data_IF_254606133894
#
_entry.id   IF_254606133894
#
_cell.length_a   1.000
_cell.length_b   1.000
_cell.length_c   1.000
_cell.angle_alpha   90.00
_cell.angle_beta   90.00
_cell.angle_gamma   90.00
#
_symmetry.space_group_name_H-M   'P 1'
#
loop_
_entity.id
_entity.type
_entity.pdbx_description
1 polymer ?
#
# COMPACT_ATOMS: atom_id res chain seq x y z
N UNK A 1 -17.61 5.56 -28.52
CA UNK A 1 -16.51 6.61 -29.70
C UNK A 1 -14.89 7.27 -29.13
N UNK A 2 -13.91 6.86 -29.53
CA UNK A 2 -12.43 7.51 -28.84
C UNK A 2 -12.57 8.27 -30.14
N UNK A 3 -11.34 8.79 -29.73
CA UNK A 3 -10.18 9.60 -30.35
C UNK A 3 -8.56 9.10 -30.73
N UNK A 4 -8.37 8.91 -31.58
CA UNK A 4 -6.53 8.87 -31.85
C UNK A 4 -6.14 10.01 -32.31
N UNK A 5 -4.80 10.26 -32.40
CA UNK A 5 -3.97 10.61 -33.61
C UNK A 5 -3.50 10.35 -34.58
N UNK A 6 -3.17 10.76 -35.15
CA UNK A 6 -3.08 10.72 -36.93
C UNK A 6 -1.85 9.86 -37.00
N UNK A 7 -1.49 8.86 -37.47
CA UNK A 7 -0.12 8.18 -37.41
C UNK A 7 1.25 9.26 -37.90
N UNK A 8 0.90 10.21 -38.97
CA UNK A 8 1.95 11.09 -39.20
C UNK A 8 2.18 11.91 -37.76
N UNK A 9 1.39 12.35 -37.22
CA UNK A 9 1.50 12.96 -35.80
C UNK A 9 2.05 12.59 -34.21
N UNK A 10 1.60 10.71 -34.79
CA UNK A 10 2.18 10.05 -33.76
C UNK A 10 3.85 9.82 -33.68
N UNK A 11 4.23 9.77 -35.25
CA UNK A 11 5.79 9.35 -35.89
C UNK A 11 5.98 10.80 -35.41
N UNK A 12 5.97 11.63 -35.49
CA UNK A 12 6.23 13.36 -35.50
C UNK A 12 6.51 13.49 -33.61
N UNK A 13 6.05 12.76 -33.25
CA UNK A 13 6.56 13.60 -31.66
C UNK A 13 7.34 11.80 -30.94
N UNK A 14 7.18 10.76 -31.97
CA UNK A 14 7.72 9.96 -31.39
C UNK A 14 9.51 10.06 -31.51
N UNK A 15 9.76 10.69 -33.10
CA UNK A 15 10.83 10.74 -32.96
C UNK A 15 11.48 11.65 -32.65
N UNK A 16 10.66 12.98 -31.93
CA UNK A 16 11.44 14.22 -31.21
C UNK A 16 12.11 14.10 -29.72
N UNK A 17 10.98 12.31 -29.01
CA UNK A 17 11.14 11.86 -27.92
C UNK A 17 12.97 11.23 -28.41
N UNK A 18 12.63 10.61 -29.04
CA UNK A 18 13.86 9.49 -29.35
C UNK A 18 15.24 10.55 -29.72
N UNK A 19 14.71 11.51 -30.38
CA UNK A 19 16.07 12.86 -30.57
C UNK A 19 16.47 12.91 -29.52
N UNK A 20 15.43 13.62 -28.65
CA UNK A 20 15.66 14.62 -27.21
C UNK A 20 16.51 13.51 -26.43
N UNK A 21 15.96 12.21 -26.14
CA UNK A 21 16.62 11.05 -25.12
C UNK A 21 17.89 11.03 -25.67
N UNK A 22 18.42 10.81 -27.10
CA UNK A 22 19.71 10.62 -27.31
C UNK A 22 20.86 12.10 -26.73
N UNK A 23 19.81 12.86 -26.74
CA UNK A 23 20.85 14.21 -26.49
C UNK A 23 21.28 14.48 -25.33
N UNK A 24 23.13 13.74 -24.91
CA UNK A 24 23.23 14.02 -23.64
C UNK A 24 22.77 15.20 -22.00
N UNK A 25 23.41 16.61 -23.38
CA UNK A 25 22.67 18.18 -22.69
C UNK A 25 21.56 18.86 -23.44
N UNK A 26 20.46 18.68 -23.51
CA UNK A 26 19.81 19.48 -24.55
C UNK A 26 19.55 21.06 -23.87
N UNK A 27 19.01 21.94 -24.68
CA UNK A 27 18.69 23.45 -24.11
C UNK A 27 17.05 22.84 -23.50
N UNK A 28 16.86 23.57 -22.80
CA UNK A 28 15.86 24.38 -21.77
C UNK A 28 14.62 24.29 -23.25
N UNK A 29 14.91 25.06 -24.65
CA UNK A 29 13.93 25.25 -24.90
C UNK A 29 13.76 23.91 -26.05
N UNK A 30 14.48 23.28 -26.27
CA UNK A 30 14.46 22.07 -26.85
C UNK A 30 13.55 20.79 -26.08
N UNK A 31 13.60 20.87 -24.79
CA UNK A 31 13.03 20.02 -23.89
C UNK A 31 11.88 20.74 -23.94
N UNK A 32 11.24 22.19 -23.98
CA UNK A 32 9.91 22.26 -23.58
C UNK A 32 9.03 22.63 -24.80
N UNK A 33 9.65 22.36 -26.03
CA UNK A 33 9.15 21.84 -27.63
C UNK A 33 8.80 20.66 -27.56
N UNK A 34 9.69 19.52 -26.97
CA UNK A 34 9.13 18.52 -27.13
C UNK A 34 7.74 18.39 -25.81
N UNK A 35 7.78 19.14 -25.12
CA UNK A 35 6.55 18.98 -23.93
C UNK A 35 5.08 19.28 -24.34
N UNK A 36 5.62 20.42 -24.93
CA UNK A 36 4.59 21.21 -25.85
C UNK A 36 3.61 20.53 -27.09
N UNK A 37 4.68 19.64 -27.72
CA UNK A 37 4.09 18.07 -28.40
C UNK A 37 3.23 17.30 -28.10
N UNK A 38 3.90 16.86 -27.07
CA UNK A 38 3.49 15.80 -25.65
C UNK A 38 2.05 16.22 -25.32
N UNK A 39 2.22 17.52 -24.38
CA UNK A 39 0.73 18.29 -24.18
C UNK A 39 -0.14 18.21 -24.90
N UNK A 40 -0.21 18.60 -26.55
CA UNK A 40 -0.77 18.37 -27.47
C UNK A 40 -1.28 17.48 -28.48
N UNK A 41 -1.08 16.56 -27.77
CA UNK A 41 -1.32 14.52 -27.81
C UNK A 41 -2.53 14.43 -26.59
N UNK A 42 -2.71 15.03 -25.83
CA UNK A 42 -3.54 14.55 -24.55
C UNK A 42 -4.83 13.75 -25.26
N UNK A 43 -5.30 14.76 -25.95
CA UNK A 43 -6.78 14.43 -26.04
C UNK A 43 -7.06 12.91 -27.04
N UNK A 44 -5.97 12.57 -27.47
CA UNK A 44 -5.96 10.91 -28.29
C UNK A 44 -5.10 10.12 -27.27
N UNK A 45 -4.60 10.21 -26.20
CA UNK A 45 -3.74 9.31 -25.46
C UNK A 45 -4.31 9.17 -24.17
N UNK A 46 -4.44 7.99 -23.93
CA UNK A 46 -5.05 7.46 -22.63
C UNK A 46 -4.00 7.42 -21.45
N UNK A 47 -4.19 7.90 -20.01
CA UNK A 47 -3.33 7.88 -19.30
C UNK A 47 -1.81 8.81 -19.64
N UNK A 48 -1.93 9.59 -20.42
CA UNK A 48 -0.25 10.66 -21.09
C UNK A 48 0.04 11.58 -19.61
N UNK A 49 -1.35 12.23 -18.72
CA UNK A 49 -0.81 13.27 -17.66
C UNK A 49 0.29 12.53 -16.76
N UNK A 50 0.12 11.01 -16.56
CA UNK A 50 1.13 10.11 -15.66
C UNK A 50 2.64 10.55 -16.12
N UNK A 51 2.81 10.65 -17.33
CA UNK A 51 4.40 10.44 -17.97
C UNK A 51 4.63 11.82 -18.61
N UNK A 52 4.42 12.64 -18.09
CA UNK A 52 5.53 14.01 -18.27
C UNK A 52 5.58 15.08 -17.24
N UNK A 53 5.59 14.99 -16.32
CA UNK A 53 5.45 15.49 -14.94
C UNK A 53 7.02 15.57 -14.65
N UNK A 54 7.59 14.60 -14.61
CA UNK A 54 8.86 14.38 -14.04
C UNK A 54 10.28 15.56 -15.42
N UNK A 55 9.47 15.17 -16.43
CA UNK A 55 9.95 16.10 -17.70
C UNK A 55 9.25 17.60 -17.66
N UNK A 56 8.47 17.77 -16.95
CA UNK A 56 7.97 19.32 -16.57
C UNK A 56 8.88 19.39 -15.48
N UNK A 57 9.22 19.06 -14.36
CA UNK A 57 9.57 19.76 -13.15
C UNK A 57 11.02 19.61 -13.55
N UNK A 58 12.14 18.69 -14.20
CA UNK A 58 13.53 19.04 -14.79
C UNK A 58 13.29 20.19 -15.99
N UNK A 59 12.58 20.56 -16.67
CA UNK A 59 12.48 21.74 -17.32
C UNK A 59 12.82 23.15 -16.53
N UNK A 60 11.54 23.05 -15.75
CA UNK A 60 10.77 24.05 -14.81
C UNK A 60 12.26 24.64 -13.72
N UNK A 61 12.51 23.20 -13.31
CA UNK A 61 13.89 24.19 -12.20
C UNK A 61 15.11 23.92 -12.88
N UNK A 62 15.40 23.50 -13.95
CA UNK A 62 16.63 24.47 -14.76
C UNK A 62 16.19 25.37 -15.33
N UNK A 63 15.04 26.03 -15.77
CA UNK A 63 14.67 27.45 -16.38
C UNK A 63 14.88 28.60 -15.39
N UNK A 64 14.56 27.94 -13.83
CA UNK A 64 14.66 28.65 -12.78
C UNK A 64 16.09 29.39 -12.46
N UNK A 65 17.06 27.90 -12.62
CA UNK A 65 17.96 28.02 -11.94
C UNK A 65 19.29 28.60 -13.19
N UNK A 66 18.61 28.97 -14.53
CA UNK A 66 19.13 29.52 -15.31
C UNK A 66 18.68 31.12 -15.90
N UNK A 67 18.00 31.74 -14.68
CA UNK A 67 16.96 33.17 -14.82
C UNK A 67 16.34 32.91 -15.71
N UNK A 68 15.75 32.00 -16.39
CA UNK A 68 14.48 31.79 -17.82
C UNK A 68 14.85 31.74 -18.77
N UNK A 69 16.44 32.11 -18.69
CA UNK A 69 16.99 31.78 -20.22
C UNK A 69 17.07 30.31 -20.65
N UNK A 70 16.00 30.09 -21.34
CA UNK A 70 15.74 29.06 -22.64
C UNK A 70 16.85 28.32 -23.54
N UNK A 71 17.86 29.05 -23.80
CA UNK A 71 19.00 28.70 -24.39
C UNK A 71 20.27 27.75 -23.91
N UNK A 72 19.92 27.97 -22.93
CA UNK A 72 21.04 27.20 -21.78
C UNK A 72 20.70 25.70 -21.76
N UNK A 73 21.70 24.75 -21.24
CA UNK A 73 21.94 23.23 -21.43
C UNK A 73 21.41 22.77 -20.29
N UNK A 74 20.16 21.43 -19.79
CA UNK A 74 19.75 20.87 -19.20
C UNK A 74 20.34 19.63 -18.89
N UNK A 75 20.19 19.02 -18.12
CA UNK A 75 20.10 17.16 -17.43
C UNK A 75 18.59 16.76 -17.61
N UNK A 76 18.49 15.83 -18.38
CA UNK A 76 16.76 14.97 -17.65
C UNK A 76 17.29 13.92 -16.76
N UNK A 77 16.56 13.53 -15.63
CA UNK A 77 16.42 12.82 -14.95
C UNK A 77 16.40 11.45 -15.75
N UNK A 78 16.65 10.64 -14.45
CA UNK A 78 16.26 9.48 -15.15
C UNK A 78 15.04 8.74 -14.84
N UNK A 79 14.00 9.78 -14.20
CA UNK A 79 12.26 9.81 -14.49
C UNK A 79 11.95 10.09 -15.64
N UNK A 80 12.52 11.45 -15.78
CA UNK A 80 12.07 12.04 -17.32
C UNK A 80 12.82 11.13 -18.64
N UNK A 81 13.72 10.79 -18.37
CA UNK A 81 13.41 9.42 -19.34
C UNK A 81 13.15 8.59 -19.67
N UNK A 82 12.54 8.01 -18.38
CA UNK A 82 11.73 6.61 -18.74
C UNK A 82 10.49 7.31 -19.02
N UNK A 83 9.93 8.87 -18.49
CA UNK A 83 8.90 9.12 -19.42
C UNK A 83 9.00 9.14 -20.56
N UNK A 84 9.60 9.67 -21.61
CA UNK A 84 9.73 9.68 -23.02
C UNK A 84 9.86 7.97 -23.51
N UNK A 85 10.57 7.07 -22.74
CA UNK A 85 10.48 5.92 -23.15
C UNK A 85 9.35 5.24 -23.22
N UNK A 86 8.38 5.91 -22.31
CA UNK A 86 7.22 5.70 -22.32
C UNK A 86 6.07 5.86 -23.37
N UNK A 87 6.57 7.44 -24.16
CA UNK A 87 5.86 8.19 -25.02
C UNK A 87 6.26 7.55 -26.63
N UNK A 88 7.21 6.72 -26.42
CA UNK A 88 8.09 6.17 -27.76
C UNK A 88 7.14 4.81 -27.92
N UNK A 89 7.34 4.06 -26.63
CA UNK A 89 6.94 2.91 -26.57
C UNK A 89 5.35 2.68 -26.59
N UNK A 90 4.48 3.75 -26.47
CA UNK A 90 2.77 3.80 -26.09
C UNK A 90 2.00 4.66 -27.45
N UNK A 91 2.85 5.69 -28.09
CA UNK A 91 1.89 6.71 -28.63
C UNK A 91 1.40 5.83 -29.91
N UNK A 92 1.75 4.78 -30.45
CA UNK A 92 1.83 4.07 -31.73
C UNK A 92 0.42 3.44 -31.43
N UNK A 93 -0.76 3.97 -31.91
CA UNK A 93 -1.93 3.03 -31.63
C UNK A 93 -2.56 3.51 -30.76
N UNK A 94 -1.97 4.60 -29.88
CA UNK A 94 -3.06 4.87 -28.27
C UNK A 94 -4.38 5.87 -29.11
N UNK A 95 -5.56 5.78 -28.36
CA UNK A 95 -6.31 6.20 -28.56
C UNK A 95 -7.08 6.93 -27.04
N UNK A 96 -8.10 7.56 -27.02
CA UNK A 96 -8.54 7.98 -25.86
C UNK A 96 -10.15 7.65 -25.83
N UNK A 97 -10.80 7.62 -24.53
CA UNK A 97 -12.35 7.73 -24.40
C UNK A 97 -13.00 9.42 -24.76
N UNK A 98 -13.87 9.33 -25.06
CA UNK A 98 -14.63 10.38 -25.28
C UNK A 98 -15.94 10.83 -24.13
N UNK A 99 -16.10 9.52 -23.91
CA UNK A 99 -17.09 9.85 -22.88
C UNK A 99 -16.59 8.21 -22.07
N UNK A 100 -17.04 7.90 -21.01
CA UNK A 100 -16.51 6.69 -20.19
C UNK A 100 -18.05 6.48 -19.17
N UNK A 101 -18.19 5.10 -19.32
CA UNK A 101 -19.20 4.80 -18.03
C UNK A 101 -19.55 5.30 -17.44
N UNK A 102 -20.72 5.50 -16.58
CA UNK A 102 -21.01 5.76 -15.13
C UNK A 102 -20.33 4.93 -14.51
N UNK A 103 -19.76 5.32 -12.99
CA UNK A 103 -18.75 4.64 -12.16
C UNK A 103 -20.32 3.21 -11.80
N UNK A 104 -19.25 1.84 -11.50
CA UNK A 104 -19.87 0.63 -11.29
C UNK A 104 -19.76 0.86 -9.64
N UNK A 105 -18.83 1.75 -9.12
CA UNK A 105 -19.02 1.55 -7.74
C UNK A 105 -18.32 2.70 -6.87
N UNK A 106 -18.20 2.74 -5.63
CA UNK A 106 -18.10 3.75 -5.17
C UNK A 106 -17.01 3.01 -3.65
N UNK A 107 -15.78 4.06 -3.76
CA UNK A 107 -14.95 3.67 -2.22
C UNK A 107 -14.57 5.09 -1.66
N UNK A 108 -15.13 5.59 -0.48
CA UNK A 108 -14.88 6.22 0.05
C UNK A 108 -13.54 6.49 1.25
N UNK A 109 -12.90 7.14 1.20
CA UNK A 109 -11.87 6.85 1.99
C UNK A 109 -11.93 8.65 2.80
N UNK A 110 -11.07 8.49 3.88
CA UNK A 110 -10.73 9.38 4.94
C UNK A 110 -9.49 8.99 5.76
N UNK A 111 -8.69 10.50 6.35
CA UNK A 111 -7.31 10.25 6.38
C UNK A 111 -7.21 11.08 7.57
N UNK A 112 -6.27 10.82 8.72
CA UNK A 112 -6.05 11.67 10.07
C UNK A 112 -4.66 11.78 10.05
N UNK A 113 -4.15 12.27 11.35
CA UNK A 113 -2.87 12.35 11.32
C UNK A 113 -2.58 11.16 12.22
N UNK A 114 -3.48 10.17 12.62
CA UNK A 114 -3.09 8.95 13.02
C UNK A 114 -3.28 7.64 12.58
N UNK A 115 -4.36 7.94 11.17
CA UNK A 115 -4.47 6.38 10.51
C UNK A 115 -5.40 6.51 9.41
N UNK A 116 -5.81 5.74 8.91
CA UNK A 116 -6.64 5.77 7.87
C UNK A 116 -8.01 5.32 7.34
N UNK A 117 -9.16 5.65 7.05
CA UNK A 117 -10.14 4.68 6.87
C UNK A 117 -10.88 4.41 5.90
N UNK A 118 -11.64 3.52 5.45
CA UNK A 118 -12.02 3.33 4.09
C UNK A 118 -13.62 2.65 3.77
N UNK A 119 -14.19 3.31 3.19
CA UNK A 119 -16.08 2.78 3.11
C UNK A 119 -15.92 2.34 1.66
N UNK A 120 -16.09 0.50 1.34
CA UNK A 120 -16.79 0.05 0.31
C UNK A 120 -18.09 -0.81 0.78
N UNK A 121 -18.96 -0.99 -0.18
CA UNK A 121 -20.78 -1.98 -0.27
C UNK A 121 -21.04 -2.02 1.31
N UNK A 122 -20.61 -0.92 2.02
CA UNK A 122 -21.15 -0.82 3.85
C UNK A 122 -20.55 -1.57 4.38
N UNK A 123 -19.46 -2.22 3.89
CA UNK A 123 -17.72 -2.18 4.54
C UNK A 123 -17.31 -1.63 5.16
N UNK A 124 -16.71 -0.98 6.41
CA UNK A 124 -15.54 -0.06 6.78
C UNK A 124 -14.70 -0.91 7.14
N UNK A 125 -13.50 -0.24 7.36
CA UNK A 125 -12.27 -0.77 7.70
C UNK A 125 -11.64 0.99 7.57
N UNK A 126 -9.99 0.80 7.99
CA UNK A 126 -9.32 1.60 8.64
C UNK A 126 -8.00 0.64 9.54
N UNK A 127 -7.02 1.94 9.77
CA UNK A 127 -6.16 1.12 10.01
C UNK A 127 -4.59 2.51 10.76
N UNK A 128 -3.68 2.11 11.23
CA UNK A 128 -2.96 3.37 11.35
C UNK A 128 -1.80 3.53 10.84
N UNK A 129 -1.33 4.46 10.67
CA UNK A 129 -0.17 4.69 10.03
C UNK A 129 1.17 4.23 9.91
N UNK A 130 1.83 4.23 9.60
CA UNK A 130 3.64 3.22 9.93
C UNK A 130 4.13 4.41 10.63
N UNK A 131 5.58 4.16 11.16
CA UNK A 131 6.16 5.25 11.74
C UNK A 131 6.52 6.45 10.57
N UNK A 132 6.76 6.09 9.39
CA UNK A 132 7.50 6.65 8.25
C UNK A 132 5.93 7.70 7.08
N UNK A 133 5.17 6.93 7.45
CA UNK A 133 4.27 7.35 6.97
C UNK A 133 3.73 8.59 7.35
N UNK A 134 3.31 8.35 8.59
CA UNK A 134 2.78 9.98 9.93
C UNK A 134 3.49 10.66 10.00
N UNK A 135 4.98 10.94 9.30
CA UNK A 135 5.49 12.21 8.64
C UNK A 135 5.39 12.70 7.62
N UNK A 136 4.17 12.61 7.04
CA UNK A 136 3.88 13.32 5.57
C UNK A 136 2.68 13.97 5.96
N UNK A 137 2.86 14.69 5.22
CA UNK A 137 1.85 15.73 5.54
C UNK A 137 0.30 15.09 5.17
N UNK A 138 -0.43 16.31 5.51
CA UNK A 138 -2.56 15.32 5.19
C UNK A 138 -3.15 15.00 3.98
N UNK A 139 -2.10 16.15 3.16
CA UNK A 139 -2.60 15.64 1.59
C UNK A 139 -1.98 14.34 1.42
N UNK A 140 -0.62 14.06 1.65
CA UNK A 140 -0.16 12.62 0.69
C UNK A 140 -0.90 11.49 1.95
N UNK A 141 -0.86 11.70 3.22
CA UNK A 141 -1.93 10.60 3.56
C UNK A 141 -3.46 10.85 3.17
N UNK A 142 -4.06 11.48 2.34
CA UNK A 142 -5.71 11.52 2.16
C UNK A 142 -5.17 10.89 1.21
N UNK A 143 -4.09 10.94 -0.22
CA UNK A 143 -3.78 10.35 -1.68
C UNK A 143 -3.75 8.69 -0.95
N UNK A 144 -3.09 8.42 0.13
CA UNK A 144 -2.34 7.31 0.59
C UNK A 144 -3.19 6.48 1.17
N UNK A 145 -4.76 7.04 1.92
CA UNK A 145 -5.77 6.34 2.49
C UNK A 145 -7.09 5.78 1.21
N UNK A 146 -6.74 6.63 -0.23
CA UNK A 146 -7.43 6.06 -1.05
C UNK A 146 -6.80 4.41 -1.99
N UNK A 147 -5.29 4.78 -1.58
CA UNK A 147 -4.47 4.23 -2.49
C UNK A 147 -4.55 2.64 -1.35
N UNK A 148 -4.76 2.68 0.19
CA UNK A 148 -4.84 1.41 0.55
C UNK A 148 -6.45 0.63 0.26
N UNK A 149 -7.89 1.73 0.38
CA UNK A 149 -8.71 1.43 0.35
C UNK A 149 -8.98 0.47 -0.78
N UNK A 150 -8.48 1.31 -2.05
CA UNK A 150 -8.02 0.35 -3.32
C UNK A 150 -7.77 -0.89 -3.25
N UNK A 151 -6.56 -1.15 -2.54
CA UNK A 151 -5.67 -2.67 -1.99
C UNK A 151 -6.67 -3.36 -1.21
N UNK A 152 -7.34 -3.16 -0.35
CA UNK A 152 -8.25 -3.53 0.48
C UNK A 152 -9.38 -4.33 -0.29
N UNK A 153 -10.11 -3.09 -1.07
CA UNK A 153 -11.29 -4.11 -1.15
C UNK A 153 -11.69 -4.18 -2.81
N UNK A 154 -10.23 -3.33 -3.69
CA UNK A 154 -10.73 -3.44 -5.22
C UNK A 154 -9.00 -4.71 -6.14
N UNK A 155 -8.58 -5.40 -5.03
CA UNK A 155 -7.52 -5.97 -5.50
C UNK A 155 -7.68 -7.09 -6.15
N UNK A 156 -9.29 -7.63 -6.60
CA UNK A 156 -9.39 -8.51 -7.64
C UNK A 156 -10.38 -7.87 -8.47
N UNK A 157 -10.77 -6.74 -8.33
CA UNK A 157 -11.94 -6.43 -9.03
C UNK A 157 -11.26 -6.43 -10.26
N UNK A 158 -11.46 -5.93 -11.53
CA UNK A 158 -11.14 -6.03 -12.98
C UNK A 158 -12.41 -5.32 -14.11
N UNK A 159 -11.97 -4.49 -14.80
CA UNK A 159 -12.86 -3.93 -15.82
C UNK A 159 -13.69 -2.76 -14.91
N UNK A 160 -13.50 -2.23 -14.27
CA UNK A 160 -14.41 -1.53 -13.51
C UNK A 160 -14.37 -0.11 -14.19
N UNK A 161 -15.07 0.92 -13.35
CA UNK A 161 -14.84 2.41 -13.49
C UNK A 161 -15.52 3.02 -11.74
N UNK A 162 -14.39 3.00 -10.98
CA UNK A 162 -14.22 3.40 -9.57
C UNK A 162 -14.77 4.72 -9.49
N UNK A 163 -15.63 5.68 -8.46
CA UNK A 163 -15.35 6.51 -7.88
C UNK A 163 -14.91 6.45 -6.71
N UNK A 164 -14.05 7.62 -6.38
CA UNK A 164 -13.62 8.10 -5.56
C UNK A 164 -14.18 9.01 -4.39
N UNK A 165 -15.06 8.64 -3.27
CA UNK A 165 -15.40 9.85 -2.56
C UNK A 165 -14.27 10.81 -1.30
N UNK A 166 -13.65 11.38 -1.82
CA UNK A 166 -12.72 12.00 -0.52
C UNK A 166 -13.35 13.77 -0.18
N UNK A 167 -13.05 13.99 0.88
CA UNK A 167 -12.93 15.12 1.58
C UNK A 167 -12.04 16.22 1.12
N UNK A 168 -10.40 15.98 0.77
CA UNK A 168 -9.91 16.26 0.75
C UNK A 168 -9.78 16.95 -0.68
N UNK A 169 -10.23 18.67 -0.86
CA UNK A 169 -9.82 19.13 -2.60
C UNK A 169 -8.73 18.87 -3.14
N UNK A 170 -7.32 18.62 -2.65
CA UNK A 170 -6.33 18.35 -3.11
C UNK A 170 -6.15 16.93 -4.18
N UNK A 171 -6.21 16.12 -3.42
CA UNK A 171 -6.52 14.54 -3.69
C UNK A 171 -7.49 14.05 -4.64
N UNK A 172 -8.69 15.16 -4.72
CA UNK A 172 -9.57 14.96 -6.01
C UNK A 172 -9.27 15.41 -7.48
N UNK A 173 -8.21 16.88 -7.33
CA UNK A 173 -7.70 17.29 -8.32
C UNK A 173 -6.70 16.41 -8.31
N UNK A 174 -5.66 15.81 -8.12
CA UNK A 174 -4.59 15.15 -7.99
C UNK A 174 -5.08 13.63 -8.70
N UNK A 175 -6.13 12.92 -8.31
CA UNK A 175 -6.50 11.62 -9.18
C UNK A 175 -7.08 12.22 -10.54
N UNK A 176 -7.76 13.25 -10.30
CA UNK A 176 -8.49 13.63 -11.94
C UNK A 176 -7.58 14.07 -12.70
N UNK A 177 -6.71 14.63 -12.45
CA UNK A 177 -5.59 15.28 -13.26
C UNK A 177 -4.39 14.44 -13.87
N UNK A 178 -4.30 13.15 -12.90
CA UNK A 178 -3.42 12.05 -13.23
C UNK A 178 -2.08 12.67 -12.62
N UNK A 179 -1.95 13.75 -11.84
CA UNK A 179 -0.79 14.15 -11.21
C UNK A 179 -0.90 15.67 -10.82
N UNK A 180 -0.11 16.20 -10.13
CA UNK A 180 0.14 17.79 -9.45
C UNK A 180 1.59 18.22 -10.54
N UNK A 181 1.29 19.69 -10.21
CA UNK A 181 2.83 20.37 -10.57
C UNK A 181 3.47 20.78 -9.48
N UNK A 182 2.64 20.43 -8.36
CA UNK A 182 3.15 21.58 -7.03
C UNK A 182 4.02 20.57 -5.92
N UNK A 183 3.55 19.18 -5.94
CA UNK A 183 4.28 18.16 -4.87
C UNK A 183 5.01 17.19 -5.87
N UNK A 184 6.26 16.51 -5.67
CA UNK A 184 6.83 15.50 -6.47
C UNK A 184 6.55 14.02 -5.79
N UNK A 185 6.26 14.35 -4.15
CA UNK A 185 5.59 12.90 -3.16
C UNK A 185 4.34 12.89 -4.13
N UNK A 186 3.39 13.73 -3.85
CA UNK A 186 1.67 13.11 -4.74
C UNK A 186 2.11 12.62 -6.35
N UNK A 187 3.03 13.19 -6.94
CA UNK A 187 2.96 12.84 -8.24
C UNK A 187 3.32 11.61 -8.24
N UNK A 188 4.36 10.62 -6.97
CA UNK A 188 5.05 9.25 -7.11
C UNK A 188 3.52 8.50 -6.96
N UNK A 189 3.08 8.99 -5.65
CA UNK A 189 1.49 8.30 -4.89
C UNK A 189 0.67 7.76 -6.44
N UNK A 190 0.60 9.30 -6.68
CA UNK A 190 -0.55 9.29 -7.68
C UNK A 190 -0.16 8.47 -9.04
N UNK A 191 0.84 8.22 -9.28
CA UNK A 191 1.16 7.31 -10.57
C UNK A 191 1.40 5.82 -10.24
N UNK A 192 1.73 6.07 -8.92
CA UNK A 192 1.61 4.48 -8.42
C UNK A 192 0.15 4.39 -8.36
N UNK A 193 -1.04 4.92 -7.71
CA UNK A 193 -2.34 4.43 -7.88
C UNK A 193 -2.83 4.41 -8.93
N UNK A 194 -2.37 5.36 -10.03
CA UNK A 194 -2.66 4.92 -11.79
C UNK A 194 -2.23 3.62 -12.13
N UNK A 195 -1.06 3.16 -12.30
CA UNK A 195 -0.35 2.16 -12.61
C UNK A 195 -1.01 0.68 -11.89
N UNK A 196 -1.74 0.77 -10.43
CA UNK A 196 -2.10 -0.28 -10.05
C UNK A 196 -3.30 -0.26 -10.51
N UNK A 197 -4.05 0.58 -10.86
CA UNK A 197 -5.70 0.70 -11.38
C UNK A 197 -5.33 0.13 -13.27
N UNK A 198 -4.61 0.68 -13.62
CA UNK A 198 -4.35 0.45 -14.99
C UNK A 198 -3.88 -1.17 -15.56
N UNK A 199 -3.03 -1.33 -14.49
CA UNK A 199 -2.87 -3.20 -14.71
C UNK A 199 -3.68 -4.21 -14.23
N UNK A 200 -5.12 -3.43 -13.41
CA UNK A 200 -6.30 -4.07 -13.44
C UNK A 200 -7.49 -4.03 -14.28
N UNK A 201 -7.19 -3.19 -14.86
CA UNK A 201 -7.99 -2.78 -16.28
C UNK A 201 -9.33 -1.75 -15.19
N UNK A 202 -8.65 -0.72 -14.19
CA UNK A 202 -9.56 -0.31 -13.33
C UNK A 202 -9.70 1.67 -13.75
N UNK A 203 -10.65 2.03 -14.17
CA UNK A 203 -10.67 3.65 -14.16
C UNK A 203 -11.23 4.08 -13.01
N UNK A 204 -10.43 5.31 -12.57
CA UNK A 204 -10.48 5.95 -11.22
C UNK A 204 -11.56 7.25 -11.72
N UNK A 205 -12.02 7.97 -11.11
CA UNK A 205 -12.73 9.17 -10.96
C UNK A 205 -12.96 9.75 -9.49
N UNK A 206 -12.63 10.78 -9.21
CA UNK A 206 -12.84 11.13 -7.75
C UNK A 206 -13.43 12.72 -7.43
N UNK A 207 -14.35 12.48 -6.14
CA UNK A 207 -15.37 13.32 -6.14
C UNK A 207 -15.36 13.98 -4.97
N UNK A 208 -15.35 14.99 -4.64
CA UNK A 208 -15.57 15.44 -3.17
C UNK A 208 -16.62 15.39 -2.51
N UNK A 209 -16.35 14.95 -1.16
CA UNK A 209 -17.47 14.66 -0.32
C UNK A 209 -17.42 15.99 0.68
N UNK A 210 -18.48 16.24 1.12
CA UNK A 210 -18.16 16.95 2.48
C UNK A 210 -18.16 15.78 3.80
N UNK A 211 -17.08 16.94 4.21
CA UNK A 211 -16.81 15.87 5.63
C UNK A 211 -17.79 15.63 6.81
N UNK A 212 -18.79 16.57 6.58
CA UNK A 212 -20.00 16.33 7.48
C UNK A 212 -20.74 14.85 6.94
N UNK A 213 -20.60 13.89 5.84
CA UNK A 213 -21.39 13.62 4.83
C UNK A 213 -20.27 11.95 4.96
N UNK A 214 -18.59 12.06 5.28
CA UNK A 214 -18.06 11.32 5.82
C UNK A 214 -17.58 10.50 6.51
N UNK A 215 -18.81 10.81 7.59
CA UNK A 215 -18.54 10.00 8.76
C UNK A 215 -18.28 8.71 8.87
N UNK A 216 -18.67 7.82 8.36
CA UNK A 216 -17.97 6.40 8.95
C UNK A 216 -16.46 6.56 8.17
N UNK A 217 -16.13 6.87 7.50
CA UNK A 217 -14.51 6.52 6.97
C UNK A 217 -13.44 7.70 8.08
N UNK A 218 -13.77 8.53 8.03
CA UNK A 218 -13.52 9.28 9.71
C UNK A 218 -13.55 9.17 10.74
N UNK A 219 -14.51 8.32 11.50
CA UNK A 219 -14.96 7.57 12.37
C UNK A 219 -13.41 6.48 12.38
N UNK A 220 -12.94 5.27 11.47
CA UNK A 220 -12.34 4.42 11.05
C UNK A 220 -10.89 4.96 10.99
N UNK A 221 -10.51 6.47 10.35
CA UNK A 221 -9.49 7.01 10.17
C UNK A 221 -9.06 7.44 11.63
N UNK A 222 -9.71 7.51 12.75
CA UNK A 222 -9.23 8.10 13.82
C UNK A 222 -9.70 7.48 15.30
N UNK A 223 -9.13 6.00 14.36
CA UNK A 223 -9.71 4.59 15.72
C UNK A 223 -8.35 4.39 16.14
N UNK A 224 -8.35 4.82 17.29
CA UNK A 224 -6.93 4.08 17.78
C UNK A 224 -7.18 2.77 18.15
N UNK A 225 -6.67 1.65 17.31
CA UNK A 225 -6.11 0.36 18.20
C UNK A 225 -4.59 -0.57 17.91
N UNK A 226 -3.96 0.78 18.68
CA UNK A 226 -2.50 0.65 18.72
C UNK A 226 -2.47 -0.90 19.24
N UNK A 227 -3.47 -1.21 20.01
CA UNK A 227 -2.85 -2.56 21.10
C UNK A 227 -3.07 -3.63 20.61
N UNK A 228 -3.46 -3.48 19.46
CA UNK A 228 -3.55 -4.71 18.54
C UNK A 228 -2.37 -5.00 17.45
N UNK A 229 -1.52 -4.15 17.84
CA UNK A 229 -0.71 -4.44 16.70
C UNK A 229 1.35 -4.33 17.18
N UNK A 230 0.67 -4.45 18.66
CA UNK A 230 2.13 -5.24 18.75
C UNK A 230 2.56 -6.33 18.36
N UNK A 231 3.72 -6.25 17.93
CA UNK A 231 4.42 -8.35 17.29
C UNK A 231 5.70 -7.89 17.93
N UNK A 232 5.75 -9.47 17.66
CA UNK A 232 7.34 -9.70 18.48
C UNK A 232 8.38 -9.32 17.35
N UNK A 233 9.75 -8.77 18.18
CA UNK A 233 10.86 -8.43 17.35
C UNK A 233 10.80 -9.42 16.32
N UNK A 234 11.05 -8.79 15.05
CA UNK A 234 11.75 -9.77 14.13
C UNK A 234 12.80 -10.54 13.90
N UNK A 235 14.12 -9.88 14.93
CA UNK A 235 15.35 -10.78 15.08
C UNK A 235 15.31 -11.87 15.72
N UNK A 236 14.23 -11.46 17.09
CA UNK A 236 14.14 -12.38 18.14
C UNK A 236 13.53 -13.60 17.93
N UNK A 237 12.33 -13.35 16.60
CA UNK A 237 11.54 -14.65 15.76
C UNK A 237 12.22 -15.29 15.12
N UNK A 238 13.28 -14.89 14.19
CA UNK A 238 13.89 -15.62 13.12
C UNK A 238 14.70 -16.36 14.03
N UNK A 239 15.52 -15.81 14.87
CA UNK A 239 16.38 -16.70 15.85
C UNK A 239 15.64 -17.94 16.23
N UNK A 240 14.14 -17.59 17.11
CA UNK A 240 13.64 -18.59 17.85
C UNK A 240 13.47 -19.71 16.55
N UNK A 241 12.80 -19.11 15.18
CA UNK A 241 12.43 -19.93 14.48
C UNK A 241 13.67 -20.96 13.49
N UNK A 242 15.19 -20.15 13.55
CA UNK A 242 16.36 -21.35 13.22
C UNK A 242 16.78 -22.41 14.24
N UNK A 243 16.54 -21.88 15.79
CA UNK A 243 16.75 -22.87 17.15
C UNK A 243 15.88 -24.00 16.38
N UNK A 244 14.60 -23.77 16.32
CA UNK A 244 13.28 -24.69 16.43
C UNK A 244 13.46 -25.70 14.39
N UNK A 245 14.55 -24.91 13.61
CA UNK A 245 14.63 -25.49 12.20
C UNK A 245 13.46 -25.36 11.33
N UNK A 246 12.26 -24.42 11.67
CA UNK A 246 11.22 -23.91 11.53
C UNK A 246 10.86 -22.99 10.32
N UNK A 247 10.16 -23.04 9.42
CA UNK A 247 10.14 -21.82 8.36
C UNK A 247 8.60 -21.86 8.76
N UNK A 248 7.80 -20.51 8.73
CA UNK A 248 6.37 -20.08 8.26
C UNK A 248 5.83 -19.69 6.73
N UNK A 249 4.84 -20.24 6.35
CA UNK A 249 4.15 -19.68 5.27
C UNK A 249 3.30 -18.49 5.17
N UNK A 250 2.78 -18.36 6.59
CA UNK A 250 1.38 -17.40 6.61
C UNK A 250 0.96 -17.36 8.07
N UNK A 251 1.07 -15.59 8.27
CA UNK A 251 0.84 -15.66 9.45
C UNK A 251 -0.55 -14.84 9.59
N UNK A 252 -1.27 -15.59 11.03
CA UNK A 252 -2.67 -15.49 10.70
C UNK A 252 -3.15 -14.44 11.75
N UNK A 253 -2.64 -14.00 12.17
CA UNK A 253 -2.64 -12.96 13.29
C UNK A 253 -2.30 -11.35 12.97
N UNK A 254 -2.65 -11.38 11.91
CA UNK A 254 -1.70 -10.05 12.06
C UNK A 254 -2.24 -8.50 10.65
N UNK A 255 -1.62 -7.41 11.06
CA UNK A 255 -2.14 -6.70 10.00
C UNK A 255 -0.78 -6.39 8.83
N UNK A 256 -1.15 -5.09 8.02
CA UNK A 256 -0.06 -4.76 7.34
C UNK A 256 0.86 -4.18 8.00
N UNK A 257 0.59 -3.70 9.36
CA UNK A 257 2.16 -3.07 10.11
C UNK A 257 2.73 -3.76 11.05
N UNK A 258 2.57 -5.21 11.65
CA UNK A 258 3.31 -5.79 12.17
C UNK A 258 3.09 -7.77 11.90
N UNK A 259 2.54 -7.68 10.54
CA UNK A 259 2.85 -8.70 9.70
C UNK A 259 4.26 -9.31 9.59
N UNK A 260 4.79 -10.52 10.19
CA UNK A 260 5.88 -11.07 10.30
C UNK A 260 6.26 -11.59 8.68
N UNK A 261 5.59 -12.30 8.46
CA UNK A 261 5.50 -12.68 6.87
C UNK A 261 4.46 -11.86 5.87
N UNK A 262 4.93 -12.21 4.35
CA UNK A 262 4.28 -11.79 3.35
C UNK A 262 2.75 -11.90 3.05
N UNK A 263 2.44 -13.37 3.43
CA UNK A 263 1.06 -13.70 3.18
C UNK A 263 0.60 -13.79 4.88
N UNK A 264 -0.52 -12.64 5.18
CA UNK A 264 -1.36 -13.24 6.53
C UNK A 264 -2.13 -12.67 6.27
N UNK A 265 -3.11 -12.91 7.76
CA UNK A 265 -4.59 -12.75 8.04
C UNK A 265 -4.79 -12.03 8.38
N UNK A 266 -5.60 -11.08 8.14
CA UNK A 266 -5.80 -9.72 9.22
C UNK A 266 -7.39 -10.13 9.84
N UNK A 267 -7.74 -9.10 10.99
CA UNK A 267 -9.15 -9.63 11.79
C UNK A 267 -9.89 -8.75 11.20
N UNK A 268 -9.65 -7.62 10.21
CA UNK A 268 -10.69 -7.05 9.35
C UNK A 268 -10.17 -7.04 8.00
N UNK A 269 -11.25 -6.41 6.86
CA UNK A 269 -10.27 -5.89 5.81
C UNK A 269 -8.84 -4.67 5.69
N UNK A 270 -8.08 -5.56 5.13
CA UNK A 270 -6.45 -4.62 5.54
C UNK A 270 -5.83 -5.30 3.83
N UNK A 271 -5.28 -4.31 3.35
CA UNK A 271 -4.74 -3.89 2.02
C UNK A 271 -3.71 -4.90 1.66
N UNK A 272 -3.94 -5.80 0.92
CA UNK A 272 -3.10 -6.90 0.58
C UNK A 272 -3.19 -8.27 1.31
N UNK A 273 -4.05 -8.10 2.77
CA UNK A 273 -4.25 -9.65 3.19
C UNK A 273 -4.90 -10.70 2.50
N UNK A 274 -4.26 -11.42 2.94
CA UNK A 274 -4.42 -13.38 1.86
C UNK A 274 -6.29 -13.63 2.56
N UNK A 275 -6.54 -13.02 3.27
CA UNK A 275 -8.33 -13.61 3.76
C UNK A 275 -8.33 -12.61 5.45
N UNK A 276 -9.54 -12.21 5.36
CA UNK A 276 -10.18 -11.92 6.90
C UNK A 276 -10.38 -13.01 7.64
N UNK A 277 -10.56 -12.84 9.16
CA UNK A 277 -10.90 -13.87 10.10
C UNK A 277 -10.31 -14.53 9.78
N UNK A 278 -8.99 -15.17 10.41
CA UNK A 278 -8.17 -16.86 10.61
C UNK A 278 -8.97 -18.08 10.77
N UNK A 279 -9.87 -17.65 11.70
CA UNK A 279 -10.86 -18.87 12.37
C UNK A 279 -11.98 -19.09 11.26
N UNK A 280 -11.90 -18.78 9.80
CA UNK A 280 -12.84 -19.01 8.59
C UNK A 280 -11.73 -19.87 7.72
N UNK A 281 -10.52 -19.79 7.84
CA UNK A 281 -9.73 -20.78 6.72
C UNK A 281 -9.57 -22.01 7.55
N UNK A 282 -9.23 -23.04 6.94
CA UNK A 282 -8.45 -24.05 6.90
C UNK A 282 -6.94 -23.87 7.31
N UNK A 283 -6.72 -24.51 8.43
CA UNK A 283 -4.87 -24.23 8.54
C UNK A 283 -4.16 -25.46 7.96
N UNK A 284 -4.82 -26.91 7.43
CA UNK A 284 -4.14 -28.06 7.69
C UNK A 284 -3.05 -28.21 6.58
N UNK A 285 -3.10 -26.98 5.82
CA UNK A 285 -2.19 -27.22 4.52
C UNK A 285 -0.88 -25.71 4.45
N UNK A 286 -0.90 -25.56 5.91
CA UNK A 286 -0.08 -24.36 6.13
C UNK A 286 0.96 -24.11 7.12
N UNK A 287 1.73 -23.98 7.02
CA UNK A 287 2.84 -23.99 8.14
C UNK A 287 2.69 -22.57 8.75
N UNK A 288 2.05 -22.55 9.69
CA UNK A 288 1.42 -21.03 10.56
C UNK A 288 2.44 -20.37 11.54
N UNK A 289 2.26 -19.29 11.15
CA UNK A 289 2.51 -18.37 12.50
C UNK A 289 1.86 -17.85 13.46
N UNK A 290 1.63 -17.76 14.52
CA UNK A 290 -0.06 -17.15 15.33
C UNK A 290 1.12 -16.22 16.18
N UNK A 291 0.53 -15.12 16.12
CA UNK A 291 0.56 -14.23 17.70
C UNK A 291 -0.48 -13.93 17.94
N UNK A 292 -1.44 -14.75 18.39
CA UNK A 292 -2.72 -13.82 18.48
C UNK A 292 -2.73 -13.09 19.81
N UNK A 293 -4.28 -12.19 20.14
CA UNK A 293 -4.24 -11.72 21.29
C UNK A 293 -4.17 -12.63 22.45
N UNK A 294 -3.63 -12.65 24.00
CA UNK A 294 -3.83 -13.12 24.45
C UNK A 294 -5.02 -14.23 24.91
N UNK A 295 -6.37 -13.37 25.01
CA UNK A 295 -7.14 -13.56 25.13
C UNK A 295 -8.27 -14.72 24.29
N UNK A 296 -7.79 -15.05 22.76
CA UNK A 296 -7.48 -15.82 21.81
C UNK A 296 -7.27 -17.04 21.98
N UNK A 297 -6.30 -17.51 22.79
CA UNK A 297 -4.94 -18.65 22.82
C UNK A 297 -6.01 -19.86 22.93
N UNK A 298 -6.86 -19.58 23.86
CA UNK A 298 -7.68 -21.06 23.73
C UNK A 298 -8.58 -21.60 22.47
N UNK A 299 -9.23 -20.53 22.02
CA UNK A 299 -9.58 -20.61 20.87
C UNK A 299 -8.55 -21.36 19.37
N UNK A 300 -7.94 -20.70 19.90
CA UNK A 300 -6.02 -20.89 18.88
C UNK A 300 -6.08 -22.54 18.57
N UNK A 301 -6.10 -22.55 20.18
CA UNK A 301 -5.37 -24.27 20.33
C UNK A 301 -6.23 -25.09 20.02
N UNK A 302 -8.05 -24.93 20.44
CA UNK A 302 -8.85 -25.57 19.59
C UNK A 302 -8.76 -25.64 18.27
N UNK A 303 -8.59 -24.50 17.41
CA UNK A 303 -8.21 -24.84 16.16
C UNK A 303 -7.52 -25.40 15.26
N UNK A 304 -6.24 -25.43 16.33
CA UNK A 304 -5.21 -25.96 15.89
C UNK A 304 -5.40 -27.37 15.63
N UNK A 305 -6.16 -28.10 16.74
CA UNK A 305 -7.06 -29.11 16.66
C UNK A 305 -7.82 -29.72 16.14
N UNK A 306 -8.78 -28.82 15.87
CA UNK A 306 -10.21 -28.86 15.35
C UNK A 306 -9.56 -29.33 13.22
N UNK A 307 -8.94 -28.64 13.48
CA UNK A 307 -7.72 -28.62 11.85
C UNK A 307 -6.62 -29.36 11.70
N UNK A 308 -6.32 -30.35 12.80
CA UNK A 308 -5.07 -31.16 12.75
C UNK A 308 -3.62 -30.65 12.15
N UNK A 309 -3.82 -29.37 12.13
CA UNK A 309 -3.21 -28.15 12.06
C UNK A 309 -1.46 -28.10 12.64
N UNK A 310 -0.03 -28.04 11.77
CA UNK A 310 0.85 -27.90 12.63
C UNK A 310 1.39 -26.76 12.40
N UNK A 311 2.19 -25.78 13.22
CA UNK A 311 2.57 -24.43 13.02
C UNK A 311 3.46 -23.77 14.37
N UNK A 312 3.89 -22.80 14.07
CA UNK A 312 4.51 -21.74 15.34
C UNK A 312 3.64 -20.99 15.68
N UNK A 313 3.38 -21.06 17.31
CA UNK A 313 2.58 -19.76 18.31
C UNK A 313 3.17 -19.26 19.16
N UNK A 314 2.96 -17.92 19.43
CA UNK A 314 4.04 -17.56 20.08
C UNK A 314 2.68 -16.93 21.69
N UNK A 315 3.50 -18.01 22.61
CA UNK A 315 2.82 -17.96 23.93
C UNK A 315 3.56 -17.14 25.06
N UNK A 316 2.21 -16.36 26.24
CA UNK A 316 2.66 -16.11 27.04
C UNK A 316 3.43 -16.64 28.20
N UNK A 317 4.43 -17.01 28.70
CA UNK A 317 4.93 -18.00 29.58
C UNK A 317 4.37 -17.74 31.15
N UNK A 318 3.18 -18.23 31.18
CA UNK A 318 2.17 -17.59 32.57
C UNK A 318 1.26 -19.62 32.59
N UNK A 319 2.72 -20.31 33.61
CA UNK A 319 1.78 -21.74 34.16
C UNK A 319 0.59 -21.85 34.65
N UNK A 320 -0.08 -20.56 35.30
CA UNK A 320 -0.92 -20.85 36.32
C UNK A 320 -2.35 -20.33 35.17
N UNK A 321 -2.43 -20.41 34.05
CA UNK A 321 -3.64 -19.75 32.99
C UNK A 321 -4.14 -21.68 32.33
N UNK A 322 -5.02 -21.65 32.64
CA UNK A 322 -5.94 -22.64 32.29
C UNK A 322 -5.38 -23.70 30.92
N UNK A 323 -5.28 -22.74 29.66
CA UNK A 323 -4.73 -22.83 28.29
C UNK A 323 -3.50 -23.41 28.71
N UNK A 324 -2.12 -23.16 29.71
CA UNK A 324 -0.96 -23.80 29.59
C UNK A 324 -0.73 -25.16 29.11
N UNK A 325 -0.94 -25.88 30.00
CA UNK A 325 -1.09 -27.23 30.82
C UNK A 325 -1.09 -27.84 28.83
N UNK A 326 -2.21 -27.86 28.21
CA UNK A 326 -3.18 -27.73 27.16
C UNK A 326 -1.62 -27.73 26.17
N UNK A 327 -1.36 -25.80 25.98
CA UNK A 327 -0.20 -25.78 25.07
C UNK A 327 1.03 -26.74 24.91
N UNK A 328 1.17 -27.28 26.59
CA UNK A 328 2.48 -27.79 26.19
C UNK A 328 1.99 -29.40 25.79
N UNK A 329 1.14 -29.76 25.92
CA UNK A 329 1.24 -31.38 25.19
C UNK A 329 0.81 -31.29 23.97
N UNK A 330 0.49 -30.03 23.35
CA UNK A 330 0.51 -29.63 21.95
C UNK A 330 2.05 -29.85 21.08
N UNK A 331 2.95 -29.52 22.35
CA UNK A 331 4.29 -28.75 21.44
C UNK A 331 4.98 -30.21 21.28
N UNK A 332 5.57 -30.26 20.02
CA UNK A 332 6.36 -31.21 18.75
C UNK A 332 8.13 -31.09 19.58
N UNK A 333 8.75 -30.23 20.28
CA UNK A 333 9.82 -29.81 20.63
C UNK A 333 9.80 -29.17 22.14
N UNK A 334 11.19 -29.00 22.53
CA UNK A 334 11.00 -28.22 23.63
C UNK A 334 10.87 -26.31 23.12
N UNK A 335 10.18 -25.58 23.83
CA UNK A 335 9.68 -24.48 23.33
C UNK A 335 11.08 -23.16 23.28
N UNK A 336 11.30 -22.36 22.78
CA UNK A 336 12.50 -21.53 22.54
C UNK A 336 11.78 -20.44 23.59
N UNK A 337 12.05 -20.05 24.81
CA UNK A 337 12.01 -19.26 26.01
C UNK A 337 12.61 -17.75 25.38
N UNK A 338 12.30 -16.84 25.57
CA UNK A 338 12.11 -15.58 25.08
C UNK A 338 12.33 -14.35 26.56
N UNK A 339 13.00 -14.10 26.84
CA UNK A 339 13.18 -13.60 28.01
C UNK A 339 12.58 -12.17 28.31
N UNK A 340 12.39 -11.51 29.01
CA UNK A 340 11.97 -9.83 29.14
C UNK A 340 12.96 -9.05 28.58
N UNK A 341 12.08 -7.93 27.88
CA UNK A 341 13.22 -7.14 27.48
C UNK A 341 12.20 -6.02 26.74
N UNK A 342 13.00 -4.76 26.99
CA UNK A 342 12.06 -3.87 26.65
C UNK A 342 11.61 -3.39 25.20
N UNK A 343 12.63 -4.68 24.57
CA UNK A 343 12.66 -4.75 22.69
C UNK A 343 12.19 -6.25 22.41
N UNK A 344 11.49 -6.26 23.39
CA UNK A 344 10.76 -7.96 23.07
C UNK A 344 9.78 -7.91 22.06
N UNK A 345 8.88 -6.75 22.49
CA UNK A 345 7.58 -6.70 21.55
C UNK A 345 8.00 -5.38 21.34
N UNK A 346 7.52 -5.27 20.22
CA UNK A 346 7.25 -3.71 19.79
C UNK A 346 6.70 -2.72 18.80
N UNK A 347 6.05 -1.72 18.49
CA UNK A 347 4.95 -1.18 18.21
C UNK A 347 5.61 -0.63 16.85
N UNK A 348 5.17 -1.54 15.69
CA UNK A 348 5.31 -0.95 14.47
C UNK A 348 5.02 0.91 14.17
N UNK A 349 4.28 1.28 14.64
CA UNK A 349 3.43 2.67 14.31
C UNK A 349 4.13 3.96 15.48
N UNK A 350 4.65 3.30 16.97
CA UNK A 350 5.27 3.91 17.51
C UNK A 350 6.42 3.37 18.12
N UNK A 351 7.72 2.89 17.39
CA UNK A 351 8.89 1.63 18.03
C UNK A 351 9.69 2.62 19.10
N UNK A 352 9.26 3.54 19.41
CA UNK A 352 9.97 3.90 20.40
C UNK A 352 8.94 3.82 21.95
N UNK A 353 7.67 3.28 21.73
CA UNK A 353 6.74 3.18 22.71
C UNK A 353 7.45 1.49 23.47
N UNK A 354 7.40 1.44 24.87
CA UNK A 354 8.10 0.50 25.26
C UNK A 354 6.80 -0.26 25.61
N UNK A 355 6.41 -1.60 25.68
CA UNK A 355 5.50 -2.36 25.94
C UNK A 355 5.31 -2.28 27.92
N UNK A 356 4.27 -2.04 28.14
CA UNK A 356 3.76 -2.33 29.55
C UNK A 356 4.10 -3.47 30.49
N UNK A 357 4.12 -4.65 29.76
CA UNK A 357 4.70 -5.49 30.85
C UNK A 357 6.40 -5.85 30.68
N UNK A 358 7.34 -5.07 29.49
CA UNK A 358 8.06 -5.33 29.22
C UNK A 358 9.85 -5.69 30.24
N UNK A 359 9.04 -5.59 31.48
CA UNK A 359 10.02 -6.28 32.54
C UNK A 359 9.58 -7.81 33.21
N UNK A 360 8.30 -7.75 32.54
CA UNK A 360 8.01 -8.97 33.48
C UNK A 360 7.36 -10.05 31.94
N UNK A 361 6.96 -9.70 30.56
CA UNK A 361 6.21 -10.24 29.93
C UNK A 361 7.97 -11.57 29.15
N UNK A 362 7.34 -12.67 29.41
CA UNK A 362 8.33 -13.97 29.11
C UNK A 362 7.39 -14.47 28.23
N UNK A 363 7.71 -14.71 26.89
CA UNK A 363 7.67 -15.32 25.77
C UNK A 363 8.07 -16.96 25.05
N UNK A 364 6.93 -17.66 24.87
CA UNK A 364 7.38 -19.05 24.41
C UNK A 364 7.33 -18.94 22.45
N UNK A 365 8.34 -19.54 22.39
CA UNK A 365 7.87 -19.80 20.89
C UNK A 365 8.05 -21.38 20.71
N UNK A 366 6.25 -22.04 20.71
CA UNK A 366 6.05 -23.09 20.22
C UNK A 366 5.60 -23.69 18.83
N UNK A 367 6.17 -24.81 18.63
CA UNK A 367 6.10 -25.58 17.34
C UNK A 367 5.04 -26.19 17.96
N UNK A 368 4.24 -26.05 17.94
CA UNK A 368 2.73 -26.84 17.84
C UNK A 368 1.68 -27.84 16.96
N UNK A 369 1.36 -28.92 17.03
CA UNK A 369 0.65 -29.84 16.32
C UNK A 369 -1.20 -30.28 16.85
N UNK A 370 -2.03 -30.16 15.83
CA UNK A 370 -3.16 -30.60 16.24
C UNK A 370 -3.13 -32.28 15.95
N UNK A 371 -2.24 -33.00 15.42
CA UNK A 371 -2.41 -34.25 15.10
C UNK A 371 -1.61 -35.02 16.62
N UNK A 372 -2.26 -35.75 17.11
CA UNK A 372 -2.52 -36.85 18.56
C UNK A 372 -1.71 -38.08 17.59
#
# INVERSE_FOLDING_TARGET
MTVSLTTERALDVITLCKILLEKTRPTIRETACVIGKIISTFPGVMYCPLYYRSFEADKTSSLKQNEGKFDKRMTLSTSAKSELDWWIANLSGSYNLMTREKPHCTLTTDASNEGWGAVYNNQSTGGLWSYEERQNHINYLELLAVFLGLKTFLTHERVKHIRLMIDNSTSVAVINHMGTSHSEQLNILCKTIWEWAIARGLWLSAAHIPGKLNIRADLESRSNRSETEWMLNTSSLYRALEQLKMVADIDLFASRLNKQFPKYVSYRPDPEAYAVDAFTLQWTNEQFYAFPPFSLILMVLKKILDDQATGIMILPDWPTQAWYPKAMTMTLQTPVHLFPSKTLVVLPNQPEKIHPLHGKLSLLVCHLSGVI
#
